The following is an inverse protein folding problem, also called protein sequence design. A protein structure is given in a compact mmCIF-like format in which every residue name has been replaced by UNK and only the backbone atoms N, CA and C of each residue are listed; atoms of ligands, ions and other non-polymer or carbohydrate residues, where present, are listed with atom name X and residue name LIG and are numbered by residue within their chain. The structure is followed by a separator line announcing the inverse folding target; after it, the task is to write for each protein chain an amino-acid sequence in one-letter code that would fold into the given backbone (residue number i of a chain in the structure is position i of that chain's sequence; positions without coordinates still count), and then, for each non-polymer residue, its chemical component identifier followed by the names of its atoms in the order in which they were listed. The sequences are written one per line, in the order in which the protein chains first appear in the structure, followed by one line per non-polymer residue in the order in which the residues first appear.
data_IF_345946911786
#
_entry.id   IF_345946911786
#
_cell.length_a   1.000
_cell.length_b   1.000
_cell.length_c   1.000
_cell.angle_alpha   90.00
_cell.angle_beta   90.00
_cell.angle_gamma   90.00
#
_symmetry.space_group_name_H-M   'P 1'
#
loop_
_entity.id
_entity.type
_entity.pdbx_description
1 polymer ?
#
# COMPACT_ATOMS: atom_id res chain seq x y z
N UNK A 1 -8.52 -0.38 -17.49
CA UNK A 1 -7.20 -0.36 -17.51
C UNK A 1 -6.96 -2.04 -17.14
N UNK A 2 -5.61 -2.29 -17.34
CA UNK A 2 -5.13 -3.35 -17.65
C UNK A 2 -4.32 -3.45 -16.22
N UNK A 3 -3.30 -4.48 -15.89
CA UNK A 3 -2.53 -4.27 -14.76
C UNK A 3 -1.04 -3.68 -14.66
N UNK A 4 -0.76 -3.79 -15.95
CA UNK A 4 0.64 -3.09 -16.33
C UNK A 4 0.34 -1.50 -16.92
N UNK A 5 -0.72 -1.29 -17.17
CA UNK A 5 -0.81 0.12 -17.37
C UNK A 5 -1.33 0.77 -15.84
N UNK A 6 -2.33 0.10 -15.22
CA UNK A 6 -1.88 0.72 -13.43
C UNK A 6 -0.60 0.65 -12.88
N UNK A 7 -0.11 0.12 -13.17
CA UNK A 7 1.49 0.78 -12.70
C UNK A 7 2.25 1.70 -13.50
N UNK A 8 2.16 1.73 -14.57
CA UNK A 8 2.90 2.32 -15.11
C UNK A 8 2.15 3.99 -14.65
N UNK A 9 0.71 3.93 -14.47
CA UNK A 9 0.29 5.42 -14.13
C UNK A 9 0.68 5.61 -12.91
N UNK A 10 0.55 4.58 -12.03
CA UNK A 10 1.36 4.54 -10.40
C UNK A 10 2.47 5.43 -10.72
N UNK A 11 3.88 5.12 -11.35
CA UNK A 11 5.02 5.21 -11.61
C UNK A 11 5.15 6.54 -12.14
N UNK A 12 4.09 7.22 -13.08
CA UNK A 12 4.02 8.45 -14.05
C UNK A 12 3.32 9.38 -12.41
N UNK A 13 2.45 9.13 -12.14
CA UNK A 13 1.77 9.95 -11.03
C UNK A 13 3.25 10.36 -9.80
N UNK A 14 3.84 9.14 -9.49
CA UNK A 14 4.95 9.40 -8.91
C UNK A 14 5.95 9.80 -9.20
N UNK A 15 6.27 10.02 -10.30
CA UNK A 15 7.43 10.64 -10.93
C UNK A 15 7.44 11.83 -10.73
N UNK A 16 6.08 12.66 -11.09
CA UNK A 16 5.65 13.71 -11.44
C UNK A 16 5.51 14.77 -10.05
N UNK A 17 4.66 13.66 -8.89
CA UNK A 17 4.82 14.12 -7.55
C UNK A 17 4.82 14.38 -6.58
N UNK A 18 5.74 12.48 -6.59
CA UNK A 18 6.26 12.27 -4.83
C UNK A 18 7.84 12.61 -5.19
N UNK A 19 8.41 12.00 -6.59
CA UNK A 19 9.88 11.45 -6.75
C UNK A 19 10.57 13.33 -6.41
N UNK A 20 10.18 14.47 -7.10
CA UNK A 20 10.54 15.49 -7.06
C UNK A 20 10.91 16.46 -5.88
N UNK A 21 9.96 16.13 -4.64
CA UNK A 21 9.97 16.72 -3.20
C UNK A 21 10.62 15.37 -2.23
N UNK A 22 11.02 14.09 -3.01
CA UNK A 22 12.23 13.63 -1.44
C UNK A 22 13.58 14.15 -1.34
N UNK A 23 13.00 14.85 -0.54
CA UNK A 23 14.59 15.24 0.04
C UNK A 23 14.80 16.79 0.02
N UNK A 24 13.69 17.52 -0.68
CA UNK A 24 13.76 18.61 -0.96
C UNK A 24 12.21 19.69 -0.12
N UNK A 25 11.59 18.81 0.18
CA UNK A 25 10.54 19.50 1.37
C UNK A 25 10.72 20.37 2.39
N UNK A 26 10.10 21.76 2.03
CA UNK A 26 10.13 22.71 3.09
C UNK A 26 8.83 22.53 3.94
N UNK A 27 8.95 23.23 5.46
CA UNK A 27 8.22 23.43 6.01
C UNK A 27 6.72 23.79 5.81
N UNK A 28 6.73 24.54 4.71
CA UNK A 28 5.44 25.08 3.76
C UNK A 28 5.03 23.68 3.22
N UNK A 29 5.34 22.67 2.88
CA UNK A 29 5.15 21.79 2.37
C UNK A 29 4.68 20.70 2.69
N UNK A 30 4.52 20.47 4.67
CA UNK A 30 4.41 19.72 5.42
C UNK A 30 3.05 20.36 6.35
N UNK A 31 2.44 19.34 6.50
CA UNK A 31 1.05 19.94 7.45
C UNK A 31 1.00 18.49 8.78
N UNK A 32 0.43 18.98 9.48
CA UNK A 32 -0.28 18.10 10.71
C UNK A 32 -1.64 17.68 10.14
N UNK A 33 -1.97 16.43 10.12
CA UNK A 33 -3.25 15.68 10.38
C UNK A 33 -4.17 16.19 11.49
N UNK A 34 -5.20 15.25 11.75
CA UNK A 34 -6.26 15.74 13.14
C UNK A 34 -5.13 15.08 14.45
N UNK A 35 -4.16 14.66 14.18
CA UNK A 35 -3.27 14.50 15.40
C UNK A 35 -1.79 14.78 15.48
N UNK A 36 -1.55 15.06 16.81
CA UNK A 36 -0.05 15.77 16.55
C UNK A 36 0.79 14.42 15.83
N UNK A 37 1.93 14.48 15.49
CA UNK A 37 2.70 13.62 14.23
C UNK A 37 2.37 13.13 13.36
N UNK A 38 1.13 13.30 12.70
CA UNK A 38 0.40 12.61 11.80
C UNK A 38 0.61 13.71 10.58
N UNK A 39 1.95 13.02 9.88
CA UNK A 39 1.92 14.40 9.01
C UNK A 39 1.61 13.59 7.59
N UNK A 40 1.07 15.29 6.59
CA UNK A 40 0.74 14.82 5.23
C UNK A 40 1.25 15.75 4.60
N UNK A 41 1.80 16.04 3.11
CA UNK A 41 2.91 16.57 2.33
C UNK A 41 2.28 17.11 1.38
N UNK A 42 2.38 18.34 0.48
CA UNK A 42 1.61 18.01 -0.89
C UNK A 42 2.24 17.23 -2.12
N UNK A 43 3.07 15.98 -1.40
CA UNK A 43 3.03 15.26 -2.76
C UNK A 43 2.10 13.82 -2.28
N UNK A 44 1.58 13.84 -1.22
CA UNK A 44 0.85 13.42 -0.51
C UNK A 44 -0.53 13.57 -1.36
N UNK A 45 -1.20 14.81 -1.01
CA UNK A 45 -2.22 15.40 -2.06
C UNK A 45 -2.34 15.64 -3.42
N UNK A 46 -1.18 15.60 -4.04
CA UNK A 46 -1.07 16.00 -5.21
C UNK A 46 -1.45 14.79 -6.25
N UNK A 47 -0.69 14.16 -5.58
CA UNK A 47 -0.68 12.22 -5.74
C UNK A 47 -1.58 11.72 -6.27
N UNK A 48 -2.61 11.65 -4.61
CA UNK A 48 -3.82 11.33 -4.73
C UNK A 48 -4.83 12.01 -5.99
N UNK A 49 -4.96 12.65 -6.13
CA UNK A 49 -5.46 13.98 -6.94
C UNK A 49 -5.27 13.32 -8.17
N UNK A 50 -4.34 13.13 -8.67
CA UNK A 50 -3.83 12.58 -9.99
C UNK A 50 -4.36 11.26 -10.22
N UNK A 51 -3.71 10.26 -8.93
CA UNK A 51 -4.56 8.65 -9.42
C UNK A 51 -5.75 8.67 -9.47
N UNK A 52 -6.78 9.24 -8.44
CA UNK A 52 -8.22 9.78 -8.72
C UNK A 52 -8.82 9.98 -9.60
N UNK A 53 -7.72 10.75 -10.00
CA UNK A 53 -8.60 11.27 -11.20
C UNK A 53 -8.12 10.06 -12.99
N UNK A 54 -6.94 9.68 -12.83
CA UNK A 54 -7.08 8.79 -14.00
C UNK A 54 -7.80 7.61 -13.62
N UNK A 55 -7.96 7.60 -12.42
CA UNK A 55 -8.29 6.04 -11.81
C UNK A 55 -10.19 6.09 -12.48
N UNK A 56 -10.79 7.20 -12.37
CA UNK A 56 -12.23 7.42 -12.36
C UNK A 56 -12.51 7.50 -13.96
N UNK A 57 -11.78 8.15 -14.42
CA UNK A 57 -11.51 8.25 -16.23
C UNK A 57 -11.78 7.23 -16.52
N UNK A 58 -10.98 6.20 -16.68
CA UNK A 58 -11.06 5.41 -16.57
C UNK A 58 -11.98 4.13 -16.23
N UNK A 59 -12.32 4.39 -15.52
CA UNK A 59 -13.47 3.14 -14.37
C UNK A 59 -14.40 4.18 -14.19
N UNK A 60 -14.93 4.78 -15.14
CA UNK A 60 -16.64 5.06 -14.91
C UNK A 60 -17.16 4.52 -13.91
N UNK A 61 -17.98 5.18 -12.28
CA UNK A 61 -18.61 4.48 -11.63
C UNK A 61 -17.68 3.75 -10.65
N UNK A 62 -16.34 3.79 -10.41
CA UNK A 62 -15.49 3.13 -9.72
C UNK A 62 -15.63 3.52 -8.28
N UNK A 63 -15.98 3.75 -7.28
CA UNK A 63 -15.28 4.44 -6.18
C UNK A 63 -14.08 4.50 -5.91
N UNK A 64 -13.39 5.46 -5.91
CA UNK A 64 -11.90 5.65 -5.43
C UNK A 64 -11.54 6.36 -4.10
N UNK A 65 -11.38 5.37 -3.04
CA UNK A 65 -10.84 6.01 -1.83
C UNK A 65 -9.41 6.23 -1.22
N UNK A 66 -8.54 7.36 -1.48
CA UNK A 66 -7.93 7.77 -0.42
C UNK A 66 -7.55 8.20 0.35
N UNK A 67 -6.38 8.06 1.39
CA UNK A 67 -6.30 8.47 2.60
C UNK A 67 -6.38 9.83 2.83
N UNK A 68 -5.88 10.48 1.90
CA UNK A 68 -6.25 12.11 2.15
C UNK A 68 -7.99 12.96 2.06
N UNK A 69 -8.66 12.23 1.56
CA UNK A 69 -9.92 12.03 1.17
C UNK A 69 -10.72 11.59 2.48
N UNK A 70 -9.86 10.59 2.60
CA UNK A 70 -10.69 10.24 4.19
C UNK A 70 -10.04 11.02 5.41
N UNK A 71 -9.46 11.40 5.38
CA UNK A 71 -8.51 12.39 6.56
C UNK A 71 -9.67 13.31 6.81
N UNK A 72 -10.13 13.98 5.53
CA UNK A 72 -11.21 15.51 5.33
C UNK A 72 -12.42 14.69 5.64
N UNK A 73 -12.93 13.54 4.74
CA UNK A 73 -14.65 12.75 5.12
C UNK A 73 -14.45 11.48 5.11
N UNK A 74 -14.25 11.12 6.86
CA UNK A 74 -14.47 9.64 6.95
C UNK A 74 -15.62 8.59 6.82
N UNK A 75 -17.02 9.58 5.73
CA UNK A 75 -17.74 8.62 5.26
C UNK A 75 -17.37 7.96 4.06
N UNK A 76 -16.66 8.19 3.41
CA UNK A 76 -16.45 7.81 1.90
C UNK A 76 -15.71 6.47 2.13
N UNK A 77 -15.41 5.76 3.61
CA UNK A 77 -14.94 4.43 3.83
C UNK A 77 -16.53 3.39 3.77
N UNK A 78 -17.52 4.31 4.36
CA UNK A 78 -18.50 3.25 4.13
C UNK A 78 -19.03 2.59 2.87
N UNK A 79 -18.45 3.27 1.45
CA UNK A 79 -18.76 2.49 0.49
C UNK A 79 -17.59 1.49 0.26
N UNK A 80 -17.03 0.95 0.53
CA UNK A 80 -16.12 0.33 0.13
C UNK A 80 -16.10 -1.14 0.44
N UNK A 81 -17.05 -1.53 1.26
CA UNK A 81 -17.80 -2.97 1.08
C UNK A 81 -18.30 -3.80 0.69
N UNK A 82 -19.54 -2.63 -0.07
CA UNK A 82 -21.17 -2.45 -1.30
C UNK A 82 -20.55 -2.43 -2.63
N UNK A 83 -19.02 -1.38 -2.87
CA UNK A 83 -19.27 -1.11 -4.70
C UNK A 83 -18.81 -2.59 -5.24
N UNK A 84 -19.88 -2.33 -6.19
CA UNK A 84 -19.03 -3.32 -6.68
C UNK A 84 -17.71 -3.31 -7.93
N UNK A 85 -17.10 -1.73 -7.91
CA UNK A 85 -15.79 -1.41 -8.16
C UNK A 85 -15.31 -0.20 -6.97
N UNK A 86 -14.07 -0.42 -6.47
CA UNK A 86 -13.87 0.53 -5.80
C UNK A 86 -12.28 0.22 -6.01
N UNK A 87 -11.42 1.32 -5.99
CA UNK A 87 -10.04 1.45 -5.52
C UNK A 87 -9.23 2.02 -4.05
N UNK A 88 -8.82 1.51 -3.80
CA UNK A 88 -8.53 2.09 -2.45
C UNK A 88 -6.43 2.63 -2.86
N UNK A 89 -6.31 3.89 -2.24
CA UNK A 89 -5.08 4.69 -2.50
C UNK A 89 -4.33 5.48 -1.40
N UNK A 90 -3.21 5.11 -1.35
CA UNK A 90 -2.22 5.84 -0.22
C UNK A 90 -0.98 6.51 -0.89
N UNK A 91 -1.17 8.10 -1.08
CA UNK A 91 -0.40 7.75 -2.43
C UNK A 91 1.29 7.63 -1.79
N UNK A 92 1.68 7.98 -0.22
CA UNK A 92 2.95 7.94 0.42
C UNK A 92 2.65 7.71 1.53
N UNK A 93 2.74 5.70 1.50
CA UNK A 93 3.47 5.28 2.61
C UNK A 93 4.47 5.42 3.47
N UNK A 94 4.13 5.93 4.89
CA UNK A 94 5.36 6.39 5.58
C UNK A 94 5.78 7.90 5.37
N UNK A 95 4.78 8.47 5.50
CA UNK A 95 4.89 9.95 5.00
C UNK A 95 6.09 10.43 6.52
N UNK A 96 6.54 10.27 7.18
CA UNK A 96 7.27 10.17 8.10
C UNK A 96 8.67 10.07 7.54
N UNK A 97 9.05 9.16 6.96
CA UNK A 97 10.07 8.66 6.64
C UNK A 97 10.08 9.39 5.31
N UNK A 98 9.43 9.66 4.80
CA UNK A 98 9.34 10.52 3.38
C UNK A 98 9.87 12.24 3.88
N UNK A 99 9.23 12.53 5.01
CA UNK A 99 9.29 13.86 5.36
C UNK A 99 11.21 13.77 6.02
N UNK A 100 11.58 12.54 6.59
CA UNK A 100 12.69 12.44 7.19
C UNK A 100 14.13 11.95 6.33
N UNK A 101 13.51 11.93 4.92
CA UNK A 101 14.63 11.75 3.52
C UNK A 101 14.90 10.45 3.74
N UNK A 102 14.39 9.09 4.36
CA UNK A 102 14.35 7.94 4.39
C UNK A 102 14.07 7.22 3.25
N UNK A 103 14.74 6.15 2.20
CA UNK A 103 14.12 5.46 1.17
C UNK A 103 12.71 4.60 0.87
N UNK A 104 12.40 4.38 2.70
CA UNK A 104 11.89 3.49 3.23
C UNK A 104 9.97 3.62 3.17
N UNK A 105 9.90 4.06 1.45
CA UNK A 105 8.50 4.50 1.73
C UNK A 105 7.78 4.38 0.58
N UNK A 106 6.21 4.09 0.21
CA UNK A 106 5.80 3.36 -1.00
C UNK A 106 4.63 3.94 -1.26
N UNK A 107 3.76 3.80 -2.63
CA UNK A 107 2.77 3.93 -2.67
C UNK A 107 2.05 3.43 -3.21
N UNK A 108 1.07 3.36 -2.33
CA UNK A 108 0.21 1.83 -2.33
C UNK A 108 -1.16 1.90 -3.42
N UNK A 109 -1.97 1.09 -3.88
CA UNK A 109 -2.93 0.88 -4.58
C UNK A 109 -3.39 -0.37 -4.58
N UNK A 110 -4.88 -1.11 -4.12
CA UNK A 110 -5.73 -1.87 -4.38
C UNK A 110 -6.74 -1.48 -5.18
N UNK A 111 -7.49 -2.57 -5.99
CA UNK A 111 -8.40 -2.65 -6.35
C UNK A 111 -9.35 -4.07 -5.94
N UNK A 112 -11.00 -3.32 -5.58
CA UNK A 112 -12.06 -4.10 -5.04
C UNK A 112 -13.09 -4.20 -5.95
N UNK A 113 -13.50 -5.72 -5.95
CA UNK A 113 -14.50 -6.31 -6.43
C UNK A 113 -15.52 -6.94 -5.14
N UNK A 114 -16.84 -5.81 -5.12
CA UNK A 114 -17.90 -6.20 -3.89
C UNK A 114 -17.28 -6.62 -3.01
N UNK A 115 -16.25 -5.87 -2.55
CA UNK A 115 -15.49 -5.81 -1.28
C UNK A 115 -14.44 -6.74 -1.56
N UNK A 116 -14.30 -7.12 -2.18
CA UNK A 116 -13.06 -8.21 -2.12
C UNK A 116 -11.58 -7.88 -3.36
N UNK A 117 -10.86 -7.87 -2.79
CA UNK A 117 -9.21 -7.26 -3.33
C UNK A 117 -9.00 -8.15 -4.08
N UNK A 118 -9.28 -7.72 -5.67
CA UNK A 118 -8.44 -8.51 -7.25
C UNK A 118 -7.27 -8.36 -7.45
N UNK A 119 -7.08 -6.98 -7.40
CA UNK A 119 -5.85 -6.58 -7.62
C UNK A 119 -5.09 -5.67 -6.54
N UNK A 120 -3.22 -6.08 -6.85
CA UNK A 120 -2.94 -4.98 -5.87
C UNK A 120 -1.54 -4.88 -6.78
N UNK A 121 -0.80 -2.92 -6.25
CA UNK A 121 0.42 -2.67 -6.33
C UNK A 121 0.96 -1.94 -5.28
N UNK A 122 2.08 -1.86 -5.30
CA UNK A 122 2.65 -1.55 -4.26
C UNK A 122 4.28 -0.96 -5.17
N UNK A 123 4.72 0.23 -5.28
CA UNK A 123 5.42 1.31 -5.38
C UNK A 123 6.29 1.86 -5.24
N UNK A 124 7.70 1.20 -4.55
CA UNK A 124 8.90 2.09 -4.16
C UNK A 124 10.12 3.02 -4.68
N UNK A 125 9.83 4.27 -4.74
CA UNK A 125 10.01 4.69 -5.25
C UNK A 125 12.01 4.83 -5.91
N UNK A 126 12.54 4.66 -4.41
CA UNK A 126 13.90 4.87 -3.94
C UNK A 126 14.37 3.61 -4.04
N UNK A 127 14.01 3.01 -3.99
CA UNK A 127 14.24 1.27 -4.09
C UNK A 127 13.85 0.67 -5.87
N UNK A 128 13.59 1.63 -6.05
CA UNK A 128 13.00 1.01 -7.66
C UNK A 128 12.33 -0.36 -7.65
N UNK A 129 11.79 -0.69 -6.95
CA UNK A 129 10.79 -1.69 -6.82
C UNK A 129 9.51 -1.80 -6.97
N UNK A 130 8.72 -2.36 -7.66
CA UNK A 130 7.41 -2.32 -8.02
C UNK A 130 6.52 -3.98 -7.74
N UNK A 131 6.02 -4.36 -6.66
CA UNK A 131 5.20 -5.16 -6.26
C UNK A 131 4.01 -5.23 -6.91
N UNK A 132 3.31 -6.55 -7.83
CA UNK A 132 1.86 -6.78 -8.05
C UNK A 132 1.40 -8.21 -7.91
N UNK A 133 0.11 -8.03 -7.36
CA UNK A 133 -0.81 -9.14 -7.02
C UNK A 133 -1.88 -9.03 -7.58
N UNK A 134 -2.32 -10.37 -8.20
CA UNK A 134 -3.71 -10.36 -9.04
C UNK A 134 -4.05 -11.77 -8.06
N UNK A 135 -5.61 -12.04 -7.67
CA UNK A 135 -5.94 -12.81 -6.66
C UNK A 135 -6.51 -14.11 -7.87
N UNK A 136 -5.13 -14.75 -7.33
CA UNK A 136 -5.38 -16.56 -8.20
C UNK A 136 -4.56 -16.73 -9.04
N UNK A 137 -3.48 -15.58 -9.56
CA UNK A 137 -2.30 -15.58 -10.21
C UNK A 137 -1.49 -15.20 -9.95
N UNK A 138 -0.77 -15.52 -8.51
CA UNK A 138 -0.23 -14.95 -7.92
C UNK A 138 0.71 -13.12 -7.34
N UNK A 139 1.85 -13.16 -6.85
CA UNK A 139 2.59 -12.15 -6.71
C UNK A 139 4.19 -12.19 -7.12
N UNK A 140 4.08 -10.56 -7.48
CA UNK A 140 5.59 -10.91 -8.55
C UNK A 140 6.31 -9.67 -7.84
N UNK A 141 7.43 -9.13 -8.25
CA UNK A 141 8.46 -8.47 -7.71
C UNK A 141 9.46 -7.90 -9.41
N UNK A 142 8.68 -6.94 -10.01
CA UNK A 142 9.71 -6.15 -11.28
C UNK A 142 9.44 -7.64 -12.31
N UNK A 143 8.32 -7.93 -12.54
CA UNK A 143 7.95 -9.29 -13.00
C UNK A 143 8.61 -10.95 -12.72
N UNK A 144 9.41 -10.35 -12.17
CA UNK A 144 9.89 -11.87 -11.01
C UNK A 144 8.20 -12.65 -10.66
N UNK A 145 8.37 -14.01 -10.44
CA UNK A 145 7.10 -14.12 -9.33
C UNK A 145 7.64 -14.33 -8.45
N UNK A 146 7.10 -14.05 -6.86
CA UNK A 146 7.58 -14.08 -5.43
C UNK A 146 7.21 -15.38 -5.15
N UNK A 147 8.32 -16.65 -4.78
CA UNK A 147 8.13 -17.42 -4.49
C UNK A 147 8.55 -17.47 -2.58
N UNK A 148 7.86 -18.71 -1.91
CA UNK A 148 7.88 -18.92 -0.55
C UNK A 148 9.65 -18.72 0.00
N UNK A 149 9.99 -17.19 0.36
CA UNK A 149 11.27 -17.08 1.58
C UNK A 149 11.49 -18.53 2.51
N UNK A 150 12.69 -18.11 3.29
CA UNK A 150 13.06 -19.42 4.42
C UNK A 150 13.32 -18.39 5.50
N UNK A 151 12.97 -17.53 6.08
CA UNK A 151 13.08 -16.75 6.98
C UNK A 151 12.11 -17.52 8.27
N UNK A 152 11.74 -18.58 8.55
CA UNK A 152 10.79 -19.04 9.55
C UNK A 152 9.66 -18.64 9.96
N UNK A 153 10.33 -18.40 11.42
CA UNK A 153 9.13 -17.82 12.10
C UNK A 153 9.55 -16.11 13.01
N UNK A 154 10.78 -15.66 12.61
CA UNK A 154 11.47 -14.57 12.77
C UNK A 154 10.17 -13.49 12.78
N UNK A 155 10.41 -12.47 13.93
CA UNK A 155 9.43 -11.18 13.57
C UNK A 155 9.98 -10.28 12.52
N UNK A 156 9.08 -9.66 12.00
CA UNK A 156 9.62 -8.47 10.93
C UNK A 156 9.75 -7.14 12.30
N UNK A 157 11.42 -6.56 11.80
CA UNK A 157 11.65 -5.52 12.79
C UNK A 157 10.91 -4.52 12.38
N UNK A 158 9.99 -3.29 13.21
CA UNK A 158 9.29 -2.62 12.88
C UNK A 158 9.81 -1.01 12.29
N UNK A 159 9.48 -0.98 10.86
CA UNK A 159 9.75 -0.39 10.28
C UNK A 159 9.32 1.16 10.84
N UNK A 160 8.19 1.80 11.44
CA UNK A 160 7.98 2.77 12.06
C UNK A 160 7.01 3.28 11.40
N UNK A 161 5.94 2.32 10.54
CA UNK A 161 4.57 2.61 9.98
C UNK A 161 4.58 2.56 8.84
N UNK A 162 5.71 1.54 7.61
CA UNK A 162 5.38 1.54 6.48
C UNK A 162 5.13 0.41 5.80
N UNK A 163 3.80 0.52 5.64
CA UNK A 163 3.46 -0.95 5.01
C UNK A 163 3.85 -1.78 3.71
N UNK A 164 4.00 -0.69 3.01
CA UNK A 164 4.68 -0.76 1.66
C UNK A 164 6.02 -1.28 1.60
N UNK A 165 6.32 -1.05 2.70
CA UNK A 165 8.05 -1.89 2.67
C UNK A 165 8.01 -3.31 3.82
N UNK A 166 6.77 -3.11 4.47
CA UNK A 166 6.61 -3.76 5.55
C UNK A 166 6.47 -5.07 4.36
N UNK A 167 5.42 -5.10 4.13
CA UNK A 167 4.63 -6.51 3.43
C UNK A 167 5.48 -7.23 2.10
N UNK A 168 6.32 -6.15 1.25
CA UNK A 168 7.02 -6.88 0.73
C UNK A 168 8.23 -7.95 1.36
N UNK A 169 8.66 -7.25 2.59
CA UNK A 169 9.91 -7.74 3.15
C UNK A 169 8.86 -9.23 3.50
N UNK A 170 7.67 -9.63 4.07
CA UNK A 170 7.28 -10.45 4.66
C UNK A 170 6.80 -11.42 3.97
N UNK A 171 6.18 -11.25 2.43
CA UNK A 171 6.05 -11.74 0.98
C UNK A 171 6.82 -12.47 0.00
N UNK A 172 8.21 -11.94 0.31
CA UNK A 172 9.65 -12.21 0.10
C UNK A 172 10.04 -13.01 0.86
N UNK A 173 9.74 -13.46 1.88
CA UNK A 173 10.40 -14.15 3.23
C UNK A 173 11.21 -13.71 3.59
N UNK A 174 11.59 -12.70 3.84
CA UNK A 174 12.90 -11.76 4.45
C UNK A 174 12.72 -11.94 6.03
N UNK A 175 11.40 -11.48 6.22
CA UNK A 175 10.53 -12.03 7.73
C UNK A 175 9.01 -12.81 7.80
N UNK A 176 9.37 -13.35 9.25
CA UNK A 176 8.38 -14.68 8.93
C UNK A 176 6.64 -13.91 9.78
N UNK A 177 6.98 -12.42 10.66
CA UNK A 177 5.38 -12.50 10.68
C UNK A 177 5.62 -10.73 11.07
N UNK A 178 4.19 -9.90 10.77
CA UNK A 178 4.33 -8.79 11.40
C UNK A 178 2.89 -8.66 12.33
N UNK A 179 2.65 -7.37 13.03
CA UNK A 179 1.38 -7.04 13.89
C UNK A 179 0.88 -6.06 13.52
N UNK A 180 0.07 -5.20 13.11
CA UNK A 180 -0.51 -4.31 13.01
C UNK A 180 -1.90 -3.57 14.06
N UNK A 181 -1.87 -2.50 14.74
CA UNK A 181 -2.82 -1.42 15.65
C UNK A 181 -3.39 -1.35 14.72
N UNK A 182 -2.79 -0.53 13.77
CA UNK A 182 -3.89 0.31 13.11
C UNK A 182 -3.85 -0.24 11.96
N UNK A 183 -5.38 -0.34 10.86
CA UNK A 183 -5.53 -1.25 9.81
C UNK A 183 -6.69 -0.23 9.10
N UNK A 184 -6.03 0.53 8.59
CA UNK A 184 -6.46 1.10 7.25
C UNK A 184 -6.29 0.46 6.05
N UNK A 185 -7.64 0.47 5.04
CA UNK A 185 -7.67 0.07 3.79
C UNK A 185 -6.37 0.12 2.76
N UNK A 186 -6.20 1.39 2.48
CA UNK A 186 -4.99 1.49 2.10
C UNK A 186 -3.40 1.12 2.56
N UNK A 187 -3.47 1.23 3.96
CA UNK A 187 -2.03 0.22 4.31
C UNK A 187 -2.01 -1.09 4.20
N UNK A 188 -3.15 -1.27 4.07
CA UNK A 188 -3.47 -3.32 4.39
C UNK A 188 -3.62 -4.27 3.09
N UNK A 189 -4.63 -3.36 2.68
CA UNK A 189 -5.39 -4.51 1.03
C UNK A 189 -4.49 -4.77 0.37
N UNK A 190 -3.15 -3.75 -0.05
CA UNK A 190 -2.75 -3.75 -1.69
C UNK A 190 -1.43 -4.70 -0.95
N UNK A 191 -0.84 -4.78 -0.03
CA UNK A 191 0.35 -5.70 1.05
C UNK A 191 -0.02 -6.95 1.51
N UNK A 192 -1.66 -6.94 1.57
CA UNK A 192 -2.82 -7.91 2.63
C UNK A 192 -3.00 -9.08 1.03
N UNK A 193 -3.28 -8.37 -0.21
CA UNK A 193 -3.00 -9.38 -1.26
C UNK A 193 -2.17 -10.00 -1.69
N UNK A 194 -1.06 -9.00 -1.46
CA UNK A 194 0.15 -9.68 -1.88
C UNK A 194 0.90 -10.26 -1.02
N UNK A 195 0.82 -10.68 -0.17
CA UNK A 195 1.52 -11.79 0.96
C UNK A 195 0.28 -12.59 0.91
N UNK A 196 -0.88 -13.09 0.71
CA UNK A 196 -1.51 -14.30 0.15
C UNK A 196 -1.65 -14.65 -0.91
N UNK A 197 -1.15 -14.02 -1.93
CA UNK A 197 -0.66 -14.56 -3.26
C UNK A 197 0.31 -15.20 -3.05
N UNK A 198 1.54 -14.47 -2.51
CA UNK A 198 2.86 -15.12 -2.21
C UNK A 198 2.51 -16.60 -1.49
N UNK A 199 1.72 -16.96 -0.83
CA UNK A 199 1.37 -18.29 0.17
C UNK A 199 1.16 -17.54 1.37
N UNK A 200 1.30 -16.63 1.73
CA UNK A 200 1.54 -15.79 3.46
C UNK A 200 -0.44 -16.06 3.82
N UNK A 201 -0.19 -15.35 5.01
CA UNK A 201 -1.73 -15.17 5.60
C UNK A 201 -1.90 -14.26 6.62
N UNK A 202 -3.01 -12.83 6.03
CA UNK A 202 -3.55 -11.97 7.13
C UNK A 202 -5.00 -12.53 7.68
N UNK A 203 -4.64 -12.33 9.00
CA UNK A 203 -6.01 -12.86 9.70
C UNK A 203 -5.47 -11.76 11.34
N UNK A 204 -7.24 -11.00 11.13
CA UNK A 204 -7.37 -10.34 12.31
C UNK A 204 -7.29 -11.47 13.66
N UNK A 205 -6.48 -10.66 14.75
CA UNK A 205 -6.60 -11.58 16.27
C UNK A 205 -6.65 -10.47 17.69
N UNK A 206 -7.42 -10.80 18.36
CA UNK A 206 -7.62 -9.83 19.42
C UNK A 206 -7.24 -8.08 19.17
N UNK A 207 -7.80 -7.60 18.33
CA UNK A 207 -7.66 -5.98 18.01
C UNK A 207 -6.40 -6.21 16.74
N UNK A 208 -5.59 -6.78 16.60
CA UNK A 208 -4.60 -6.53 15.84
C UNK A 208 -4.73 -7.65 14.61
N UNK A 209 -3.96 -6.62 13.52
CA UNK A 209 -3.55 -7.57 11.77
C UNK A 209 -2.63 -8.20 12.05
N UNK A 210 -2.98 -9.23 12.49
CA UNK A 210 -1.37 -10.58 11.59
C UNK A 210 -1.35 -10.76 10.26
N UNK A 211 -0.21 -10.39 10.09
CA UNK A 211 0.80 -10.57 8.69
C UNK A 211 1.78 -11.82 9.03
N UNK A 212 1.57 -13.00 8.42
CA UNK A 212 2.39 -14.48 8.61
C UNK A 212 2.83 -14.18 6.60
N UNK A 213 4.40 -14.54 6.85
CA UNK A 213 4.75 -15.22 5.69
C UNK A 213 4.48 -16.41 5.33
N UNK A 214 4.59 -16.79 4.20
CA UNK A 214 4.36 -18.00 3.48
C UNK A 214 4.90 -19.32 4.50
N UNK A 215 6.33 -19.13 4.90
CA UNK A 215 7.28 -19.85 5.86
C UNK A 215 6.64 -20.33 7.18
N UNK A 216 6.20 -18.92 7.50
CA UNK A 216 5.51 -19.04 9.20
C UNK A 216 4.50 -19.42 9.01
N UNK A 217 3.21 -19.65 7.83
CA UNK A 217 2.17 -20.15 7.83
C UNK A 217 1.79 -21.45 7.46
N UNK A 218 2.96 -22.36 7.57
CA UNK A 218 3.04 -23.68 7.19
C UNK A 218 2.96 -24.40 8.92
N UNK A 219 1.94 -25.29 9.32
CA UNK A 219 1.82 -26.04 10.41
C UNK A 219 3.26 -26.66 10.82
N UNK A 220 3.85 -26.91 11.53
CA UNK A 220 5.17 -28.06 12.35
C UNK A 220 4.70 -29.21 12.29
#
# INVERSE_FOLDING_TARGET
MDTDAVLDLVREVVAEHVTPRFGHLTSADVSSKRRPGDLVTVADREAEVALAAALRAAHPGALVVGEEAVSADPALLRGLPTADHAFTVDPVDGTRHFVAGSPDHATMLAELRHGVTVRSWIWQPQHERAYVAERGSGAWADGVRLTSGTAGRRPLRPTGTCCGVDYPRLASGQAGWAAYVKQKPWDHLPGGLLLTEAGGRVRRRAGLLLALSPSASRPA
#
